data_IF_357717088421
#
_entry.id   IF_357717088421
#
_cell.length_a   1.000
_cell.length_b   1.000
_cell.length_c   1.000
_cell.angle_alpha   90.00
_cell.angle_beta   90.00
_cell.angle_gamma   90.00
#
_symmetry.space_group_name_H-M   'P 1'
#
loop_
_entity.id
_entity.type
_entity.pdbx_description
1 polymer ?
#
# COMPACT_ATOMS: atom_id res chain seq x y z
N UNK A 1 2.92 -1.22 29.61
CA UNK A 1 4.01 -2.09 28.67
C UNK A 1 4.27 -2.70 27.40
N UNK A 2 2.65 -3.27 27.34
CA UNK A 2 2.66 -3.69 26.12
C UNK A 2 1.75 -3.67 25.41
N UNK A 3 0.93 -2.38 25.37
CA UNK A 3 0.42 -1.55 24.18
C UNK A 3 1.57 -0.70 23.40
N UNK A 4 2.50 -0.12 23.98
CA UNK A 4 3.77 0.54 23.81
C UNK A 4 4.36 -0.23 22.71
N UNK A 5 4.57 -1.55 23.42
CA UNK A 5 5.20 -2.43 22.37
C UNK A 5 4.89 -2.78 20.98
N UNK A 6 3.20 -3.16 20.90
CA UNK A 6 2.65 -3.18 19.80
C UNK A 6 2.01 -2.27 19.58
N UNK A 7 1.82 -0.61 19.43
CA UNK A 7 1.84 0.26 18.77
C UNK A 7 3.70 0.64 18.00
N UNK A 8 4.55 0.29 18.45
CA UNK A 8 6.04 0.29 17.63
C UNK A 8 5.51 -0.59 17.00
N UNK A 9 5.42 -1.94 16.90
CA UNK A 9 5.75 -3.01 16.27
C UNK A 9 4.42 -2.78 15.09
N UNK A 10 3.20 -2.22 15.38
CA UNK A 10 2.35 -1.54 14.21
C UNK A 10 3.35 -0.43 13.21
N UNK A 11 3.70 0.15 13.92
CA UNK A 11 4.44 1.48 12.71
C UNK A 11 5.41 1.07 12.17
N UNK A 12 6.56 -0.03 12.90
CA UNK A 12 6.85 -0.67 12.53
C UNK A 12 6.50 -1.53 11.05
N UNK A 13 5.93 -2.66 11.30
CA UNK A 13 5.02 -3.15 10.04
C UNK A 13 4.46 -2.36 8.89
N UNK A 14 4.03 -1.01 9.00
CA UNK A 14 3.54 -0.26 8.80
C UNK A 14 4.50 0.65 7.27
N UNK A 15 5.52 1.16 8.06
CA UNK A 15 6.34 1.57 7.18
C UNK A 15 7.30 0.82 6.68
N UNK A 16 8.17 0.05 7.02
CA UNK A 16 9.15 -0.77 6.53
C UNK A 16 8.41 -2.04 5.57
N UNK A 17 7.20 -2.21 5.67
CA UNK A 17 6.36 -3.75 4.95
C UNK A 17 5.43 -3.18 4.23
N UNK A 18 5.00 -1.61 4.50
CA UNK A 18 3.76 -0.97 3.59
C UNK A 18 2.54 -1.47 4.06
N UNK A 19 2.36 -2.48 5.34
CA UNK A 19 0.96 -3.08 5.88
C UNK A 19 -0.03 -1.99 6.70
N UNK A 20 -0.72 -1.22 5.80
CA UNK A 20 -1.02 -0.23 6.32
C UNK A 20 -2.13 0.87 5.06
N UNK A 21 -1.52 0.62 3.67
CA UNK A 21 -1.99 1.12 2.69
C UNK A 21 -2.14 0.59 1.49
N UNK A 22 -3.41 -0.62 1.79
CA UNK A 22 -3.55 -1.61 0.33
C UNK A 22 -3.10 -1.00 -0.87
N UNK A 23 -3.40 -1.96 -1.88
CA UNK A 23 -3.41 -1.38 -3.55
C UNK A 23 -5.18 -1.13 -3.74
N UNK A 24 -5.02 -0.15 -4.43
CA UNK A 24 -6.90 -0.02 -4.76
C UNK A 24 -6.81 -0.50 -5.75
N UNK A 25 -8.12 -0.64 -6.34
CA UNK A 25 -8.31 -1.70 -7.40
C UNK A 25 -9.93 -0.70 -8.01
N UNK A 26 -9.77 -1.03 -9.34
CA UNK A 26 -11.32 -0.39 -10.22
C UNK A 26 -11.23 -1.24 -11.19
N UNK A 27 -12.82 -1.39 -11.53
CA UNK A 27 -13.39 -2.15 -12.50
C UNK A 27 -12.63 -2.09 -13.93
N UNK A 28 -12.40 -2.96 -14.63
CA UNK A 28 -11.52 -2.23 -16.28
C UNK A 28 -12.59 -3.59 -17.12
N UNK A 29 -13.16 -3.17 -18.25
CA UNK A 29 -13.83 -4.08 -19.12
C UNK A 29 -13.34 -5.14 -19.82
N UNK A 30 -11.93 -4.95 -19.62
CA UNK A 30 -10.54 -6.06 -20.43
C UNK A 30 -10.46 -7.04 -19.96
N UNK A 31 -9.98 -6.46 -18.57
CA UNK A 31 -9.00 -7.28 -17.07
C UNK A 31 -10.19 -7.57 -16.27
N UNK A 32 -11.41 -7.35 -16.13
CA UNK A 32 -12.22 -7.22 -14.93
C UNK A 32 -11.77 -6.27 -13.76
N UNK A 33 -10.62 -6.40 -13.38
CA UNK A 33 -9.99 -5.20 -12.64
C UNK A 33 -8.62 -4.74 -13.36
N UNK A 34 -8.24 -3.78 -12.93
CA UNK A 34 -6.77 -2.58 -12.87
C UNK A 34 -7.05 -2.33 -11.24
N UNK A 35 -5.62 -1.87 -11.05
CA UNK A 35 -4.99 -1.10 -10.05
C UNK A 35 -5.54 0.69 -10.26
N UNK A 36 -6.03 0.89 -9.51
CA UNK A 36 -6.85 2.72 -9.69
C UNK A 36 -4.92 3.39 -10.07
N UNK A 37 -5.70 4.10 -11.00
CA UNK A 37 -4.05 5.07 -11.11
C UNK A 37 -4.33 6.51 -10.60
N UNK A 38 -2.90 6.87 -10.55
CA UNK A 38 -2.35 7.68 -9.70
C UNK A 38 -2.47 7.95 -8.34
N UNK A 39 -1.89 6.02 -7.58
CA UNK A 39 -1.69 5.72 -6.50
C UNK A 39 -0.31 5.36 -6.11
N UNK A 40 0.43 6.29 -5.23
CA UNK A 40 1.78 5.95 -4.75
C UNK A 40 1.64 5.06 -3.23
N UNK A 41 2.27 3.65 -3.48
CA UNK A 41 2.34 2.58 -2.34
C UNK A 41 3.51 2.52 -2.19
N UNK A 42 3.65 2.41 -0.55
CA UNK A 42 5.29 1.49 -0.18
C UNK A 42 4.86 0.12 0.02
N UNK A 43 5.79 -0.76 -0.38
CA UNK A 43 6.07 -2.14 -0.46
C UNK A 43 7.22 -2.55 -0.05
N UNK A 44 7.79 -3.24 0.86
CA UNK A 44 8.67 -3.78 1.53
C UNK A 44 10.15 -2.60 1.33
N UNK A 45 9.38 -1.68 1.69
CA UNK A 45 10.67 -0.34 1.42
C UNK A 45 10.38 0.37 0.18
N UNK A 46 9.99 -0.01 -0.75
CA UNK A 46 10.00 0.66 -1.93
C UNK A 46 8.93 1.42 -2.18
N UNK A 47 9.24 2.83 -2.80
CA UNK A 47 8.25 3.29 -3.48
C UNK A 47 8.12 3.10 -4.58
N UNK A 48 6.43 2.86 -4.96
CA UNK A 48 5.54 2.07 -6.55
C UNK A 48 4.83 3.40 -6.60
N UNK A 49 5.18 4.33 -7.71
CA UNK A 49 4.12 4.72 -8.50
C UNK A 49 3.09 4.41 -9.44
N UNK A 50 1.65 3.65 -9.45
CA UNK A 50 1.17 2.83 -10.40
C UNK A 50 0.45 3.53 -11.59
N UNK A 51 0.80 4.01 -12.72
CA UNK A 51 -0.04 4.69 -13.58
C UNK A 51 0.28 6.16 -13.55
N UNK A 52 1.11 7.08 -13.00
CA UNK A 52 1.20 8.45 -13.01
C UNK A 52 0.96 9.24 -14.06
N UNK A 53 0.84 8.77 -14.70
CA UNK A 53 0.24 9.66 -16.10
C UNK A 53 -0.65 8.70 -17.32
N UNK A 54 -1.17 8.11 -16.74
CA UNK A 54 -2.76 7.73 -17.36
C UNK A 54 -4.31 8.25 -17.06
#
# INVERSE_FOLDING_TARGET
MGILALAVAELFLRVRYGLGNPPLYVADTRTGYRLAPHQTLRRRGNRIAINAYS
#
